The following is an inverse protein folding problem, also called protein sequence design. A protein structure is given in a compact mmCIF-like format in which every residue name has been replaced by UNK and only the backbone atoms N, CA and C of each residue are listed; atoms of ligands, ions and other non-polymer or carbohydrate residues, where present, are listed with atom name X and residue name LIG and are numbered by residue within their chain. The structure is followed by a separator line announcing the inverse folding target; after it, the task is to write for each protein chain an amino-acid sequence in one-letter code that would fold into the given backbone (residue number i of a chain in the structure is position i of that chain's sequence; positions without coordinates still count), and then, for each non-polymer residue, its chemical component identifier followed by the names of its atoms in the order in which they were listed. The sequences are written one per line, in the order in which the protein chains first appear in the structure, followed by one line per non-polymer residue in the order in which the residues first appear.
data_IF_101976276770
#
_entry.id   IF_101976276770
#
_cell.length_a   1.000
_cell.length_b   1.000
_cell.length_c   1.000
_cell.angle_alpha   90.00
_cell.angle_beta   90.00
_cell.angle_gamma   90.00
#
_symmetry.space_group_name_H-M   'P 1'
#
loop_
_entity.id
_entity.type
_entity.pdbx_description
1 polymer ?
#
# COMPACT_ATOMS: atom_id res chain seq x y z
N UNK A 1 -15.56 -12.93 15.87
CA UNK A 1 -14.34 -12.97 14.95
C UNK A 1 -12.93 -13.33 16.01
N UNK A 2 -12.71 -14.56 15.62
CA UNK A 2 -11.96 -15.22 16.40
C UNK A 2 -10.53 -15.56 15.90
N UNK A 3 -9.39 -14.97 17.19
CA UNK A 3 -8.00 -14.48 17.09
C UNK A 3 -7.47 -15.81 16.35
N UNK A 4 -8.20 -16.84 15.64
CA UNK A 4 -7.17 -17.99 15.37
C UNK A 4 -7.29 -18.34 13.33
N UNK A 5 -8.11 -17.39 13.12
CA UNK A 5 -8.92 -17.48 11.31
C UNK A 5 -6.93 -16.64 10.84
N UNK A 6 -6.77 -17.71 9.38
CA UNK A 6 -5.56 -16.88 8.70
C UNK A 6 -5.45 -15.54 8.85
N UNK A 7 -6.86 -15.01 8.57
CA UNK A 7 -6.45 -13.58 8.21
C UNK A 7 -6.33 -12.58 9.28
N UNK A 8 -7.18 -12.96 10.99
CA UNK A 8 -6.83 -11.80 11.80
C UNK A 8 -4.78 -12.23 12.20
N UNK A 9 -4.23 -13.81 11.98
CA UNK A 9 -2.92 -13.61 12.07
C UNK A 9 -2.42 -12.77 11.31
N UNK A 10 -2.39 -12.85 9.87
CA UNK A 10 -1.70 -11.98 9.25
C UNK A 10 -1.37 -10.79 9.49
N UNK A 11 -2.80 -10.15 9.85
CA UNK A 11 -3.28 -8.49 10.32
C UNK A 11 -2.11 -8.11 11.64
N UNK A 12 -3.02 -8.83 12.52
CA UNK A 12 -1.49 -8.91 13.90
C UNK A 12 -0.17 -8.82 13.55
N UNK A 13 0.25 -10.14 12.42
CA UNK A 13 1.47 -9.93 12.03
C UNK A 13 1.79 -8.25 11.57
N UNK A 14 1.23 -8.38 10.78
CA UNK A 14 1.35 -6.69 9.92
C UNK A 14 1.39 -5.40 10.81
N UNK A 15 0.68 -5.45 11.59
CA UNK A 15 0.39 -4.45 13.02
C UNK A 15 1.95 -4.42 13.61
N UNK A 16 2.10 -5.70 13.94
CA UNK A 16 3.18 -5.70 14.55
C UNK A 16 4.88 -5.31 13.95
N UNK A 17 4.88 -5.73 12.82
CA UNK A 17 6.12 -5.10 12.22
C UNK A 17 5.96 -3.99 11.80
N UNK A 18 4.34 -2.43 12.06
CA UNK A 18 5.09 -1.62 11.66
C UNK A 18 5.31 -1.20 13.18
N UNK A 19 5.04 -1.52 14.28
CA UNK A 19 5.50 -0.73 15.43
C UNK A 19 7.03 -0.50 15.87
N UNK A 20 7.14 -0.09 16.50
CA UNK A 20 8.54 0.26 17.17
C UNK A 20 8.56 0.33 18.98
N UNK A 21 8.71 -1.09 18.98
CA UNK A 21 8.23 -1.81 20.35
C UNK A 21 9.78 -1.08 21.53
N UNK A 22 10.58 -0.54 21.13
CA UNK A 22 11.59 0.11 21.52
C UNK A 22 11.21 1.82 22.58
N UNK A 23 9.72 2.28 21.97
CA UNK A 23 9.06 3.82 22.41
C UNK A 23 8.11 3.51 23.27
N UNK A 24 7.68 4.13 24.48
CA UNK A 24 6.79 4.33 25.47
C UNK A 24 5.88 4.70 24.92
N UNK A 25 4.56 3.49 24.46
CA UNK A 25 2.84 4.15 23.92
C UNK A 25 2.66 5.28 24.91
N UNK A 26 2.53 5.42 26.55
CA UNK A 26 2.24 6.67 27.26
C UNK A 26 3.23 7.66 27.18
N UNK A 27 4.59 7.48 26.58
CA UNK A 27 4.87 8.94 26.54
C UNK A 27 4.56 9.69 24.57
N UNK A 28 4.78 8.73 23.54
CA UNK A 28 4.43 8.77 22.47
C UNK A 28 4.16 7.46 21.53
N UNK A 29 3.03 7.69 21.73
CA UNK A 29 1.73 6.01 21.44
C UNK A 29 2.16 6.36 19.69
N UNK A 30 2.24 7.74 19.07
CA UNK A 30 2.74 7.73 17.15
C UNK A 30 4.18 6.73 17.17
N UNK A 31 5.30 7.18 17.86
CA UNK A 31 6.50 6.89 17.75
C UNK A 31 6.33 4.84 17.62
N UNK A 32 5.91 4.62 18.92
CA UNK A 32 4.91 3.29 19.16
C UNK A 32 4.54 2.85 18.32
N UNK A 33 3.70 3.11 17.65
CA UNK A 33 2.32 2.55 16.60
C UNK A 33 3.68 2.72 15.44
N UNK A 34 3.40 2.96 14.83
CA UNK A 34 4.20 3.39 13.39
C UNK A 34 5.80 3.76 13.44
N UNK A 35 6.67 3.88 14.30
CA UNK A 35 7.91 4.28 14.48
C UNK A 35 8.74 3.29 13.48
N UNK A 36 8.42 1.91 13.32
CA UNK A 36 9.35 1.14 12.52
C UNK A 36 8.71 1.32 10.74
N UNK A 37 7.57 1.81 11.02
CA UNK A 37 6.77 2.18 9.18
C UNK A 37 7.18 3.06 9.15
N UNK A 38 7.38 4.39 9.59
CA UNK A 38 8.53 5.72 9.48
C UNK A 38 9.75 5.23 8.56
N UNK A 39 10.43 4.77 9.41
CA UNK A 39 11.55 4.10 9.26
C UNK A 39 11.81 2.98 7.39
N UNK A 40 10.87 2.29 7.40
CA UNK A 40 10.67 1.91 6.71
C UNK A 40 10.34 2.66 5.17
N UNK A 41 9.35 3.65 5.08
CA UNK A 41 8.41 4.31 4.66
C UNK A 41 8.75 5.67 4.54
N UNK A 42 10.28 5.96 3.87
CA UNK A 42 11.06 7.26 3.78
C UNK A 42 10.51 8.02 2.50
N UNK A 43 10.19 9.17 2.58
CA UNK A 43 9.31 9.78 1.32
C UNK A 43 10.38 10.15 0.09
N UNK A 44 10.08 9.58 -0.79
CA UNK A 44 10.86 9.78 -2.15
C UNK A 44 10.86 11.27 -2.45
N UNK A 45 11.92 11.14 -3.26
CA UNK A 45 12.05 12.84 -3.92
C UNK A 45 11.45 13.65 -4.64
N UNK A 46 10.43 12.73 -5.11
CA UNK A 46 9.14 13.35 -6.39
C UNK A 46 7.99 13.45 -5.01
N UNK A 47 7.89 13.22 -3.96
CA UNK A 47 6.73 13.48 -3.00
C UNK A 47 7.24 14.32 -2.16
N UNK A 48 6.21 14.74 -1.65
CA UNK A 48 6.22 16.09 -0.06
C UNK A 48 5.38 15.15 1.21
N UNK A 49 5.34 13.99 1.02
CA UNK A 49 4.93 12.84 2.04
C UNK A 49 4.02 11.75 1.64
N UNK A 50 4.06 10.83 2.59
CA UNK A 50 4.21 9.57 2.29
C UNK A 50 2.71 9.16 3.79
N UNK A 51 1.97 8.24 3.15
CA UNK A 51 1.16 7.43 4.11
C UNK A 51 0.35 6.27 3.87
N UNK A 52 0.09 5.43 4.69
CA UNK A 52 -0.38 4.18 4.06
C UNK A 52 -1.55 4.57 2.69
N UNK A 53 -2.22 5.11 2.95
CA UNK A 53 -3.18 5.47 1.36
C UNK A 53 -2.43 5.72 0.48
N UNK A 54 -1.26 6.53 0.27
CA UNK A 54 -0.39 6.36 -0.80
C UNK A 54 0.11 5.25 -1.14
N UNK A 55 0.64 4.58 -0.11
CA UNK A 55 1.56 3.20 -0.66
C UNK A 55 0.11 2.38 -0.78
N UNK A 56 -1.04 2.58 -0.31
CA UNK A 56 -2.03 1.42 -1.34
C UNK A 56 -2.59 1.72 -2.60
N UNK A 57 -2.65 3.35 -2.56
CA UNK A 57 -2.86 3.48 -4.20
C UNK A 57 -1.48 3.42 -5.57
N UNK A 58 -0.31 3.24 -4.50
CA UNK A 58 0.78 2.82 -5.97
C UNK A 58 0.80 1.41 -5.93
N UNK A 59 -0.19 0.23 -5.07
CA UNK A 59 -0.20 -0.79 -5.14
C UNK A 59 -0.97 -0.94 -6.09
N UNK A 60 -2.54 -0.46 -5.91
CA UNK A 60 -3.25 -0.62 -6.89
C UNK A 60 -3.21 -0.01 -8.53
N UNK A 61 -2.58 0.94 -8.59
CA UNK A 61 -1.47 1.46 -9.66
C UNK A 61 -0.82 0.32 -10.93
N UNK A 62 -0.20 -0.80 -9.61
CA UNK A 62 0.45 -1.56 -9.85
C UNK A 62 -0.51 -2.71 -10.55
N UNK A 63 -1.77 -3.02 -10.47
CA UNK A 63 -2.58 -4.02 -10.30
C UNK A 63 -3.36 -3.41 -11.46
N UNK A 64 -3.72 -2.33 -11.51
CA UNK A 64 -4.52 -1.56 -13.52
C UNK A 64 -3.39 -1.69 -14.12
N UNK A 65 -2.28 -1.48 -14.22
CA UNK A 65 -1.16 -1.53 -15.13
C UNK A 65 -1.01 -3.01 -15.50
N UNK A 66 -0.76 -4.12 -14.36
CA UNK A 66 -1.04 -5.36 -15.19
C UNK A 66 -2.11 -5.69 -16.11
N UNK A 67 -3.29 -5.74 -15.22
CA UNK A 67 -4.46 -5.68 -15.87
C UNK A 67 -4.56 -4.93 -17.63
N UNK A 68 -4.29 -3.85 -17.60
CA UNK A 68 -4.02 -3.28 -18.94
C UNK A 68 -3.28 -3.70 -19.77
N UNK A 69 -2.47 -3.91 -19.35
CA UNK A 69 -1.03 -5.21 -20.13
C UNK A 69 -1.90 -6.17 -20.75
N UNK A 70 -2.33 -7.14 -19.93
CA UNK A 70 -2.92 -8.43 -20.09
C UNK A 70 -4.75 -8.25 -21.53
N UNK A 71 -4.47 -6.69 -21.15
CA UNK A 71 -5.89 -6.29 -21.84
C UNK A 71 -5.17 -6.29 -23.14
N UNK A 72 -4.54 -5.59 -23.60
CA UNK A 72 -3.81 -5.51 -24.96
C UNK A 72 -3.56 -6.57 -25.56
N UNK A 73 -3.79 -7.65 -25.38
CA UNK A 73 -4.03 -9.30 -25.76
C UNK A 73 -5.32 -9.46 -26.43
N UNK A 74 -5.67 -8.75 -25.66
CA UNK A 74 -7.42 -9.21 -26.21
C UNK A 74 -8.00 -7.87 -26.67
N UNK A 75 -8.17 -7.39 -27.48
CA UNK A 75 -8.32 -6.21 -28.12
C UNK A 75 -10.05 -6.45 -28.54
N UNK A 76 -11.03 -6.43 -27.47
CA UNK A 76 -12.41 -6.57 -27.29
C UNK A 76 -12.81 -4.91 -26.43
N UNK A 77 -12.54 -4.51 -26.24
CA UNK A 77 -13.36 -3.07 -25.49
C UNK A 77 -12.91 -1.30 -26.21
N UNK A 78 -13.63 -0.73 -27.03
CA UNK A 78 -13.22 0.19 -27.83
C UNK A 78 -13.05 1.61 -26.46
N UNK A 79 -13.37 1.43 -25.59
CA UNK A 79 -13.16 2.17 -24.10
C UNK A 79 -12.09 2.48 -23.61
N UNK A 80 -10.97 0.98 -23.84
CA UNK A 80 -10.02 0.72 -23.47
C UNK A 80 -9.09 1.58 -24.21
N UNK A 81 -9.44 1.21 -25.47
CA UNK A 81 -8.39 2.16 -26.25
C UNK A 81 -8.26 3.82 -26.17
N UNK A 82 -8.93 4.15 -26.05
CA UNK A 82 -9.25 5.78 -25.34
C UNK A 82 -8.46 6.35 -24.23
N UNK A 83 -8.25 4.88 -23.54
CA UNK A 83 -7.09 5.39 -21.89
C UNK A 83 -5.99 4.97 -22.60
N UNK A 84 -5.68 4.08 -23.49
CA UNK A 84 -4.51 4.25 -23.87
C UNK A 84 -3.71 5.24 -24.70
N UNK A 85 -4.30 6.04 -25.61
CA UNK A 85 -4.58 6.80 -26.27
C UNK A 85 -4.19 8.18 -25.32
N UNK A 86 -4.13 8.16 -24.21
CA UNK A 86 -4.99 9.51 -23.06
C UNK A 86 -3.42 8.87 -22.06
N UNK A 87 -2.67 8.24 -21.93
CA UNK A 87 -1.38 7.71 -21.51
C UNK A 87 0.19 7.67 -22.04
N UNK A 88 -0.52 7.80 -23.27
CA UNK A 88 0.98 7.83 -24.78
C UNK A 88 0.51 9.57 -25.47
#
# INVERSE_FOLDING_TARGET
MNCGEPVSVKTAASLLNAMDQSSDPCDNFFQYACGTWNKLHMIPQDRSSISTFEVMADDLQVILKGKMSSIFISNSCTSFLRVQNHIF
#
